data_IF_982195521946
#
_entry.id   IF_982195521946
#
_cell.length_a   1.000
_cell.length_b   1.000
_cell.length_c   1.000
_cell.angle_alpha   90.00
_cell.angle_beta   90.00
_cell.angle_gamma   90.00
#
_symmetry.space_group_name_H-M   'P 1'
#
loop_
_entity.id
_entity.type
_entity.pdbx_description
1 polymer ?
#
# COMPACT_ATOMS: atom_id res chain seq x y z
N UNK A 1 0.60 28.55 -20.99
CA UNK A 1 0.08 27.38 -20.65
C UNK A 1 1.23 26.48 -21.37
N UNK A 2 2.14 25.52 -21.12
CA UNK A 2 2.79 24.44 -21.20
C UNK A 2 2.20 22.80 -21.52
N UNK A 3 3.04 22.25 -22.44
CA UNK A 3 2.24 21.15 -22.94
C UNK A 3 3.36 20.39 -22.36
N UNK A 4 3.02 19.20 -21.88
CA UNK A 4 3.37 18.19 -20.82
C UNK A 4 3.13 16.96 -21.19
N UNK A 5 4.88 16.11 -20.97
CA UNK A 5 4.94 14.77 -21.54
C UNK A 5 5.68 13.97 -20.52
N UNK A 6 5.47 12.50 -20.36
CA UNK A 6 6.04 12.14 -19.60
C UNK A 6 6.52 12.41 -17.86
N UNK A 7 7.84 12.06 -17.46
CA UNK A 7 8.23 12.90 -15.59
C UNK A 7 8.04 14.15 -15.70
N UNK A 8 7.80 15.28 -16.76
CA UNK A 8 7.13 16.48 -16.43
C UNK A 8 6.17 16.66 -16.56
N UNK A 9 4.65 15.73 -16.28
CA UNK A 9 3.57 15.73 -15.84
C UNK A 9 3.89 15.68 -14.57
N UNK A 10 4.72 14.02 -13.79
CA UNK A 10 4.70 14.16 -12.72
C UNK A 10 4.82 15.10 -11.54
N UNK A 11 6.39 15.86 -12.12
CA UNK A 11 7.25 17.18 -11.58
C UNK A 11 5.85 18.34 -11.29
N UNK A 12 5.21 18.61 -12.63
CA UNK A 12 4.04 19.42 -12.28
C UNK A 12 2.89 19.15 -11.03
N UNK A 13 2.63 17.75 -11.04
CA UNK A 13 1.62 17.30 -10.46
C UNK A 13 2.07 17.58 -8.85
N UNK A 14 3.52 17.24 -8.55
CA UNK A 14 4.04 16.99 -7.59
C UNK A 14 4.25 18.20 -7.16
N UNK A 15 4.34 19.46 -7.61
CA UNK A 15 4.31 21.04 -8.00
C UNK A 15 3.52 21.50 -7.09
N UNK A 16 2.49 21.02 -7.93
CA UNK A 16 0.81 21.61 -7.67
C UNK A 16 0.19 21.09 -6.02
N UNK A 17 0.38 19.48 -6.08
CA UNK A 17 0.16 19.17 -4.88
C UNK A 17 0.84 19.44 -3.64
N UNK A 18 1.92 19.70 -3.84
CA UNK A 18 2.86 19.84 -2.35
C UNK A 18 3.14 21.45 -2.04
N UNK A 19 1.76 22.49 -2.44
CA UNK A 19 2.33 23.88 -2.37
C UNK A 19 0.82 24.18 -1.50
N UNK A 20 1.65 25.16 -0.19
CA UNK A 20 0.58 25.46 0.85
C UNK A 20 -0.50 26.05 -0.11
N UNK A 21 -1.69 25.38 0.38
CA UNK A 21 -3.48 26.21 0.40
C UNK A 21 -3.98 24.69 0.04
N UNK A 22 -4.90 25.55 -0.69
CA UNK A 22 -6.25 24.12 -0.81
C UNK A 22 -5.55 23.54 -2.40
N UNK A 23 -4.90 22.39 -2.28
CA UNK A 23 -4.81 21.92 -3.26
C UNK A 23 -6.04 20.49 -3.79
N UNK A 24 -6.78 21.07 -4.73
CA UNK A 24 -7.70 20.20 -5.44
C UNK A 24 -7.63 19.01 -6.67
N UNK A 25 -8.01 17.66 -6.78
CA UNK A 25 -7.85 16.74 -7.62
C UNK A 25 -9.02 16.45 -7.61
N UNK A 26 -9.19 16.02 -8.76
CA UNK A 26 -10.66 15.17 -9.76
C UNK A 26 -9.78 14.67 -10.54
N UNK A 27 -9.79 12.84 -9.89
CA UNK A 27 -8.69 11.82 -10.37
C UNK A 27 -9.51 10.77 -10.11
N UNK A 28 -10.05 10.11 -11.77
CA UNK A 28 -10.94 8.80 -11.68
C UNK A 28 -9.92 7.77 -10.36
N UNK A 29 -8.21 7.57 -11.27
CA UNK A 29 -8.03 6.00 -10.49
C UNK A 29 -6.98 6.40 -10.00
N UNK A 30 -6.59 5.89 -8.73
CA UNK A 30 -5.73 5.80 -7.87
C UNK A 30 -4.92 4.31 -8.15
N UNK A 31 -3.20 4.22 -8.71
CA UNK A 31 -2.85 3.36 -8.45
C UNK A 31 -1.98 2.87 -6.96
N UNK A 32 -1.16 2.01 -6.54
CA UNK A 32 -0.41 1.76 -5.47
C UNK A 32 0.72 2.59 -4.45
N UNK A 33 0.67 3.17 -5.65
CA UNK A 33 1.99 4.39 -5.23
C UNK A 33 1.25 6.07 -5.36
N UNK A 34 0.06 5.60 -5.76
CA UNK A 34 -0.47 7.39 -6.04
C UNK A 34 -0.07 8.63 -5.23
N UNK A 35 0.00 8.10 -3.87
CA UNK A 35 -0.04 9.18 -2.86
C UNK A 35 1.65 9.78 -3.06
N UNK A 36 2.78 8.48 -3.68
CA UNK A 36 4.25 9.32 -3.42
C UNK A 36 4.12 9.71 -5.06
N UNK A 37 3.80 9.07 -5.37
CA UNK A 37 3.66 10.05 -7.10
C UNK A 37 3.36 11.59 -7.16
N UNK A 38 2.36 11.50 -6.54
CA UNK A 38 1.67 13.28 -6.58
C UNK A 38 2.42 13.73 -5.19
N UNK A 39 3.33 13.29 -4.32
CA UNK A 39 3.91 14.28 -3.05
C UNK A 39 3.22 14.41 -2.01
N UNK A 40 1.51 13.50 -1.54
CA UNK A 40 0.53 13.69 -0.81
C UNK A 40 1.04 13.03 0.51
N UNK A 41 2.26 12.00 0.11
CA UNK A 41 3.21 11.33 1.31
C UNK A 41 4.12 12.42 2.21
N UNK A 42 4.42 13.28 1.54
CA UNK A 42 5.65 14.16 1.59
C UNK A 42 5.79 15.07 3.48
N UNK A 43 4.58 15.33 3.76
CA UNK A 43 4.10 16.53 4.47
C UNK A 43 3.52 16.66 5.67
N UNK A 44 2.89 17.08 6.28
CA UNK A 44 2.02 18.06 7.55
C UNK A 44 1.02 18.60 7.60
N UNK A 45 0.90 18.78 5.83
CA UNK A 45 0.02 19.69 5.50
C UNK A 45 -1.64 18.91 4.93
N UNK A 46 -1.79 17.83 5.15
CA UNK A 46 -3.02 16.62 4.58
C UNK A 46 -4.28 17.50 4.44
N UNK A 47 -4.54 18.45 5.78
CA UNK A 47 -5.72 19.15 6.16
C UNK A 47 -6.21 19.88 5.19
N UNK A 48 -5.88 20.23 3.84
CA UNK A 48 -6.26 21.07 3.04
C UNK A 48 -6.10 20.53 1.58
N UNK A 49 -5.80 19.45 1.30
CA UNK A 49 -6.37 18.96 -0.20
C UNK A 49 -7.35 18.06 -0.37
N UNK A 50 -8.22 18.44 -1.18
CA UNK A 50 -9.48 17.53 -1.44
C UNK A 50 -9.49 16.75 -2.85
N UNK A 51 -9.55 15.39 -2.60
CA UNK A 51 -9.64 14.49 -3.93
C UNK A 51 -11.09 13.84 -3.78
N UNK A 52 -11.32 13.78 -5.45
CA UNK A 52 -12.23 12.98 -5.98
C UNK A 52 -11.80 11.60 -7.07
N UNK A 53 -12.34 10.47 -6.92
CA UNK A 53 -11.80 9.87 -7.27
C UNK A 53 -13.29 8.62 -7.78
N UNK A 54 -12.94 7.97 -8.46
CA UNK A 54 -14.25 6.52 -8.55
C UNK A 54 -13.98 5.15 -7.84
N UNK A 55 -13.82 5.36 -6.67
CA UNK A 55 -13.86 4.26 -6.22
C UNK A 55 -14.32 3.00 -6.19
N UNK A 56 -15.50 3.58 -7.26
CA UNK A 56 -16.55 1.94 -7.78
C UNK A 56 -16.12 1.66 -8.50
N UNK A 57 -14.78 1.89 -9.37
CA UNK A 57 -14.17 1.20 -10.51
C UNK A 57 -13.20 0.96 -9.81
N UNK A 58 -12.66 -1.01 -10.70
CA UNK A 58 -11.80 -1.72 -10.30
C UNK A 58 -10.35 -1.17 -10.72
N UNK A 59 -10.27 -0.08 -11.36
CA UNK A 59 -9.13 0.45 -11.80
C UNK A 59 -8.18 1.45 -10.79
N UNK A 60 -9.44 2.18 -9.46
CA UNK A 60 -9.10 2.83 -8.63
C UNK A 60 -8.36 1.53 -7.53
N UNK A 61 -7.49 2.18 -6.67
CA UNK A 61 -6.61 1.16 -5.79
C UNK A 61 -7.81 1.57 -4.49
N UNK A 62 -8.07 0.76 -3.85
CA UNK A 62 -8.90 1.29 -2.67
C UNK A 62 -8.04 1.23 -1.28
N UNK A 63 -7.07 -0.14 -1.54
CA UNK A 63 -5.83 0.76 -0.35
C UNK A 63 -4.96 1.69 -0.37
N UNK A 64 -4.60 2.46 -1.87
CA UNK A 64 -4.40 3.90 -1.62
C UNK A 64 -4.85 5.04 -1.17
N UNK A 65 -6.61 4.76 -1.23
CA UNK A 65 -7.60 5.61 -1.01
C UNK A 65 -7.64 5.64 0.77
N UNK A 66 -7.22 4.00 1.33
CA UNK A 66 -7.17 3.94 2.38
C UNK A 66 -6.41 5.13 3.04
N UNK A 67 -4.87 4.30 2.66
CA UNK A 67 -3.73 5.45 3.20
C UNK A 67 -3.88 6.73 3.11
N UNK A 68 -4.61 7.35 2.13
CA UNK A 68 -4.75 8.73 1.95
C UNK A 68 -6.13 9.51 3.43
N UNK A 69 -7.13 8.58 2.98
CA UNK A 69 -8.03 8.76 4.44
C UNK A 69 -7.29 8.93 5.76
N UNK A 70 -6.26 7.91 6.11
CA UNK A 70 -5.49 7.81 7.24
C UNK A 70 -5.07 8.40 7.49
N UNK A 71 -4.57 9.18 6.74
CA UNK A 71 -3.98 10.72 6.73
C UNK A 71 -4.82 11.95 6.65
N UNK A 72 -6.00 11.48 6.82
CA UNK A 72 -7.01 12.74 7.10
C UNK A 72 -7.11 13.79 6.11
N UNK A 73 -6.78 13.18 4.81
CA UNK A 73 -6.93 14.18 3.34
C UNK A 73 -8.46 13.67 3.17
N UNK A 74 -9.48 14.87 2.40
CA UNK A 74 -10.67 15.05 2.35
C UNK A 74 -10.63 14.63 0.98
N UNK A 75 -11.48 12.91 1.33
CA UNK A 75 -12.10 12.29 -0.26
C UNK A 75 -12.83 11.94 -0.35
N UNK A 76 -13.66 12.25 -1.86
CA UNK A 76 -14.82 11.97 -1.95
C UNK A 76 -14.90 10.85 -3.23
N UNK A 77 -15.74 10.09 -3.63
CA UNK A 77 -16.32 8.96 -4.64
C UNK A 77 -17.23 9.74 -5.32
N UNK A 78 -16.84 10.02 -6.94
CA UNK A 78 -18.38 10.14 -7.75
C UNK A 78 -17.82 8.99 -9.01
N UNK A 79 -18.89 8.26 -8.64
CA UNK A 79 -18.87 7.00 -9.82
C UNK A 79 -18.95 7.40 -11.26
N UNK A 80 -18.33 6.93 -12.46
CA UNK A 80 -18.31 7.31 -14.00
C UNK A 80 -17.14 8.44 -13.71
N UNK A 81 -16.65 9.02 -12.67
CA UNK A 81 -15.53 9.92 -12.84
C UNK A 81 -14.11 9.62 -13.56
N UNK A 82 -14.18 10.44 -14.55
CA UNK A 82 -12.98 9.79 -16.03
C UNK A 82 -11.95 10.95 -15.77
N UNK A 83 -11.96 12.07 -15.03
CA UNK A 83 -11.10 12.95 -15.33
C UNK A 83 -10.01 12.68 -14.34
N UNK A 84 -9.00 13.71 -14.96
CA UNK A 84 -7.74 13.52 -13.94
C UNK A 84 -7.24 15.28 -14.35
N UNK A 85 -7.55 15.93 -13.27
CA UNK A 85 -6.94 17.48 -13.30
C UNK A 85 -6.96 17.60 -11.84
N UNK A 86 -5.71 18.77 -11.78
CA UNK A 86 -5.00 19.00 -10.63
C UNK A 86 -5.12 20.35 -10.33
N UNK A 87 -5.36 21.00 -9.61
CA UNK A 87 -5.61 22.49 -9.15
C UNK A 87 -4.88 22.71 -8.10
N UNK A 88 -3.77 24.42 -7.71
CA UNK A 88 -3.26 24.71 -6.69
C UNK A 88 -3.00 26.48 -7.40
N UNK A 89 -4.15 26.99 -6.73
CA UNK A 89 -4.04 28.18 -6.74
C UNK A 89 -4.71 29.04 -8.07
N UNK A 90 -3.75 29.70 -8.97
CA UNK A 90 -4.12 29.91 -10.27
C UNK A 90 -3.47 29.20 -11.30
N UNK A 91 -2.86 27.77 -10.88
CA UNK A 91 -1.99 26.36 -11.34
C UNK A 91 -3.41 25.31 -11.56
N UNK A 92 -3.72 24.78 -13.09
CA UNK A 92 -4.29 23.85 -13.17
C UNK A 92 -3.52 22.95 -13.98
N UNK A 93 -3.40 21.41 -13.95
CA UNK A 93 -2.42 20.52 -14.88
C UNK A 93 -4.02 19.59 -15.13
N UNK A 94 -4.02 19.93 -16.63
CA UNK A 94 -5.20 18.43 -16.77
C UNK A 94 -5.05 17.76 -18.36
N UNK A 95 -4.67 16.55 -18.27
CA UNK A 95 -4.62 15.34 -19.15
C UNK A 95 -4.96 14.00 -18.70
N UNK A 96 -4.42 13.06 -19.50
CA UNK A 96 -4.49 11.85 -19.68
C UNK A 96 -3.78 10.96 -18.09
N UNK A 97 -3.14 11.37 -17.66
CA UNK A 97 -2.64 11.24 -16.67
C UNK A 97 -3.11 10.49 -15.41
N UNK A 98 -3.82 9.59 -14.92
CA UNK A 98 -4.01 9.16 -13.12
C UNK A 98 -2.96 8.85 -12.45
N UNK A 99 -3.59 8.91 -11.02
CA UNK A 99 -2.27 9.28 -9.63
C UNK A 99 -1.77 7.41 -9.73
N UNK A 100 -1.09 7.04 -10.65
CA UNK A 100 -0.55 5.98 -10.91
C UNK A 100 1.04 5.40 -11.81
N UNK A 101 1.65 4.93 -11.15
CA UNK A 101 3.19 4.79 -11.66
C UNK A 101 3.12 4.68 -13.36
N UNK A 102 1.92 3.83 -14.30
CA UNK A 102 2.07 3.54 -15.47
C UNK A 102 1.76 5.17 -16.27
N UNK A 103 1.36 5.92 -15.10
CA UNK A 103 0.65 7.44 -15.95
C UNK A 103 1.59 8.33 -15.28
N UNK A 104 2.59 8.29 -14.36
CA UNK A 104 3.16 9.42 -13.77
C UNK A 104 4.72 9.02 -13.45
N UNK A 105 5.35 8.01 -14.63
CA UNK A 105 6.77 7.87 -14.11
C UNK A 105 7.38 8.87 -13.78
N UNK A 106 8.29 8.43 -12.80
CA UNK A 106 9.64 8.96 -12.27
C UNK A 106 10.77 8.81 -13.12
N UNK A 107 12.03 9.44 -12.71
CA UNK A 107 13.22 9.19 -13.20
C UNK A 107 13.95 8.19 -13.18
N UNK A 108 13.19 7.04 -11.85
CA UNK A 108 13.70 5.62 -11.74
C UNK A 108 12.91 4.44 -12.49
N UNK A 109 11.74 5.07 -12.92
CA UNK A 109 11.05 3.70 -13.19
C UNK A 109 11.42 3.28 -14.79
N UNK A 110 11.42 2.01 -15.24
CA UNK A 110 12.53 0.80 -16.31
C UNK A 110 11.61 1.38 -17.70
N UNK A 111 11.09 2.45 -17.99
CA UNK A 111 10.51 2.97 -18.99
C UNK A 111 9.02 2.51 -19.64
N UNK A 112 8.20 1.31 -18.83
CA UNK A 112 7.33 0.87 -18.99
C UNK A 112 6.12 1.74 -18.81
N UNK A 113 6.20 3.16 -18.96
CA UNK A 113 4.89 4.20 -18.96
C UNK A 113 4.51 4.56 -19.50
N UNK A 114 2.99 4.21 -19.68
CA UNK A 114 2.44 4.83 -20.94
C UNK A 114 2.45 6.43 -21.61
N UNK A 115 2.40 6.62 -22.70
CA UNK A 115 1.93 7.67 -23.33
C UNK A 115 1.08 8.53 -23.10
N UNK A 116 1.27 9.46 -21.68
CA UNK A 116 0.19 10.90 -21.20
C UNK A 116 1.02 11.79 -21.92
N UNK A 117 -0.29 13.03 -22.01
CA UNK A 117 0.06 14.22 -22.34
C UNK A 117 -1.23 14.75 -21.25
N UNK A 118 -0.58 16.06 -21.08
CA UNK A 118 -1.34 17.24 -20.26
C UNK A 118 -0.98 18.68 -20.57
N UNK A 119 -1.75 19.71 -20.20
CA UNK A 119 -1.37 21.04 -20.25
C UNK A 119 -1.58 21.56 -18.84
N UNK A 120 -0.24 21.99 -18.60
CA UNK A 120 -0.25 22.98 -17.35
C UNK A 120 -0.20 24.95 -17.79
N UNK A 121 -1.68 25.09 -16.95
CA UNK A 121 -2.40 26.18 -17.77
C UNK A 121 -2.32 27.63 -16.07
N UNK A 122 -1.90 28.16 -16.54
CA UNK A 122 -1.95 29.57 -15.61
C UNK A 122 -2.35 30.58 -15.68
N UNK A 123 -3.21 31.10 -14.65
CA UNK A 123 -4.12 32.22 -14.67
C UNK A 123 -5.15 32.23 -14.15
N UNK A 124 -5.71 33.41 -13.01
CA UNK A 124 -6.94 33.37 -12.30
C UNK A 124 -7.90 32.70 -13.04
N UNK A 125 -8.46 33.45 -13.90
CA UNK A 125 -10.04 33.25 -14.70
C UNK A 125 -9.72 32.24 -15.07
N UNK A 126 -9.18 31.24 -15.76
CA UNK A 126 -9.29 29.73 -16.39
C UNK A 126 -8.99 28.38 -14.73
N UNK A 127 -8.13 29.11 -13.88
CA UNK A 127 -8.16 28.31 -12.73
C UNK A 127 -9.65 28.85 -11.88
N UNK A 128 -10.34 29.28 -12.11
CA UNK A 128 -11.39 29.73 -11.54
C UNK A 128 -12.56 29.17 -12.42
N UNK A 129 -12.42 28.72 -13.46
CA UNK A 129 -13.55 27.77 -14.58
C UNK A 129 -13.46 26.76 -13.84
N UNK A 130 -12.07 26.22 -13.84
CA UNK A 130 -11.81 24.35 -13.35
C UNK A 130 -12.44 24.25 -12.11
N UNK A 131 -12.08 25.43 -11.06
CA UNK A 131 -12.53 24.71 -9.39
C UNK A 131 -14.39 25.27 -9.99
N UNK A 132 -15.19 25.95 -9.91
CA UNK A 132 -16.13 26.12 -10.44
C UNK A 132 -16.83 24.91 -10.97
N UNK A 133 -16.33 24.02 -11.89
CA UNK A 133 -16.35 22.76 -11.78
C UNK A 133 -16.17 21.57 -10.97
N UNK A 134 -14.53 21.88 -10.72
CA UNK A 134 -14.35 20.76 -9.24
C UNK A 134 -15.34 20.87 -8.49
N UNK A 135 -15.72 22.12 -7.80
CA UNK A 135 -17.03 22.26 -6.41
C UNK A 135 -17.69 21.73 -6.89
N UNK A 136 -18.78 21.74 -8.64
CA UNK A 136 -19.71 21.55 -8.38
C UNK A 136 -19.64 19.86 -8.59
N UNK A 137 -18.66 19.02 -8.88
CA UNK A 137 -18.16 17.68 -8.99
C UNK A 137 -17.93 17.50 -7.47
N UNK A 138 -17.65 18.39 -6.91
CA UNK A 138 -17.33 17.84 -5.09
C UNK A 138 -18.83 17.68 -4.42
N UNK A 139 -19.72 18.32 -4.88
CA UNK A 139 -20.80 18.32 -3.68
C UNK A 139 -21.69 17.17 -4.87
N UNK A 140 -21.35 17.10 -5.80
CA UNK A 140 -22.25 15.55 -6.54
C UNK A 140 -21.35 14.55 -5.86
N UNK A 141 -20.26 14.74 -5.54
CA UNK A 141 -19.63 12.92 -5.07
C UNK A 141 -20.22 12.98 -3.75
N UNK A 142 -19.92 11.84 -3.22
CA UNK A 142 -20.03 11.25 -1.89
C UNK A 142 -19.23 10.74 -0.79
N UNK A 143 -19.41 11.64 0.40
CA UNK A 143 -18.14 10.76 1.45
C UNK A 143 -17.97 9.19 0.95
N UNK A 144 -16.92 8.70 1.40
CA UNK A 144 -16.07 7.23 1.58
C UNK A 144 -16.72 6.85 3.08
N UNK A 145 -17.83 6.08 3.28
CA UNK A 145 -17.76 4.96 4.18
C UNK A 145 -16.91 3.65 4.38
N UNK A 146 -16.80 3.48 5.91
CA UNK A 146 -15.63 2.29 5.92
C UNK A 146 -16.63 1.34 5.27
N UNK A 147 -17.91 1.02 5.28
CA UNK A 147 -18.24 -0.37 4.15
C UNK A 147 -18.55 -0.04 2.62
N UNK A 148 -18.08 1.16 2.08
CA UNK A 148 -18.01 1.29 0.75
C UNK A 148 -16.52 0.76 0.41
N UNK A 149 -15.38 1.47 1.25
CA UNK A 149 -14.18 1.14 0.98
C UNK A 149 -13.53 -0.39 1.45
N UNK A 150 -14.24 -1.17 2.10
CA UNK A 150 -14.51 -3.11 2.00
C UNK A 150 -15.14 -3.33 1.11
N UNK A 151 -16.01 -2.79 0.39
CA UNK A 151 -16.55 -3.12 -1.04
C UNK A 151 -15.94 -3.34 -2.08
N UNK A 152 -15.22 -1.81 -1.79
CA UNK A 152 -14.43 -1.77 -2.83
C UNK A 152 -12.66 -2.72 -3.11
N UNK A 153 -12.39 -2.71 -2.18
CA UNK A 153 -11.19 -3.41 -1.73
C UNK A 153 -11.45 -5.16 -2.13
N UNK A 154 -13.00 -5.76 -1.78
CA UNK A 154 -13.15 -7.07 -2.14
C UNK A 154 -13.24 -7.34 -4.15
N UNK A 155 -13.90 -6.24 -4.33
CA UNK A 155 -14.08 -6.22 -6.12
C UNK A 155 -12.39 -6.08 -6.58
N UNK A 156 -11.61 -4.88 -5.82
CA UNK A 156 -10.58 -5.22 -6.53
C UNK A 156 -9.41 -6.15 -6.47
N UNK A 157 -9.74 -7.05 -5.20
CA UNK A 157 -9.03 -8.32 -5.44
C UNK A 157 -9.16 -9.27 -6.07
N UNK A 158 -10.67 -9.04 -6.30
CA UNK A 158 -11.64 -10.57 -7.24
C UNK A 158 -11.06 -10.30 -8.74
N UNK A 159 -10.86 -8.51 -8.92
CA UNK A 159 -10.71 -8.46 -10.54
C UNK A 159 -9.18 -8.55 -10.57
N UNK A 160 -7.58 -8.30 -9.45
CA UNK A 160 -6.60 -8.69 -9.30
C UNK A 160 -6.22 -9.96 -9.78
N UNK A 161 -7.53 -11.05 -8.86
CA UNK A 161 -7.18 -12.30 -9.38
C UNK A 161 -7.67 -12.97 -10.46
N UNK A 162 -8.61 -12.02 -11.37
CA UNK A 162 -9.14 -12.48 -12.31
C UNK A 162 -7.99 -12.37 -13.61
N UNK A 163 -7.13 -11.14 -13.28
CA UNK A 163 -6.27 -10.77 -14.08
C UNK A 163 -4.82 -11.93 -14.51
N UNK A 164 -5.09 -12.47 -13.23
CA UNK A 164 -3.93 -13.27 -12.99
C UNK A 164 -4.11 -15.19 -13.70
N UNK A 165 -5.31 -14.91 -14.06
CA UNK A 165 -6.11 -16.24 -14.53
C UNK A 165 -6.09 -16.25 -16.29
N UNK A 166 -5.19 -15.45 -16.70
CA UNK A 166 -4.96 -15.57 -18.28
C UNK A 166 -3.66 -16.50 -18.25
N UNK A 167 -3.89 -18.18 -18.92
CA UNK A 167 -2.38 -18.75 -19.12
C UNK A 167 -1.92 -18.17 -20.04
N UNK A 168 -0.67 -17.94 -20.25
CA UNK A 168 0.11 -16.94 -21.50
C UNK A 168 -0.25 -18.10 -22.74
N UNK A 169 -0.18 -17.59 -23.69
CA UNK A 169 -0.17 -18.62 -24.97
C UNK A 169 1.02 -19.23 -25.24
N UNK A 170 1.40 -20.22 -25.71
CA UNK A 170 2.31 -20.78 -26.03
C UNK A 170 3.42 -20.08 -26.58
N UNK A 171 4.07 -19.40 -26.29
CA UNK A 171 5.34 -19.08 -26.99
C UNK A 171 6.64 -19.75 -26.86
N UNK A 172 7.63 -20.11 -27.27
CA UNK A 172 8.27 -21.28 -27.38
C UNK A 172 9.82 -21.22 -26.66
N UNK A 173 10.02 -21.61 -25.94
CA UNK A 173 11.55 -21.51 -25.11
C UNK A 173 12.94 -20.45 -26.14
N UNK A 174 13.10 -19.82 -24.88
CA UNK A 174 14.84 -19.73 -24.78
C UNK A 174 14.65 -19.20 -23.31
N UNK A 175 15.45 -20.55 -22.70
CA UNK A 175 15.57 -20.06 -20.72
C UNK A 175 16.66 -19.56 -20.63
N UNK A 176 16.32 -18.39 -19.36
CA UNK A 176 16.78 -18.71 -18.32
C UNK A 176 16.28 -18.18 -16.94
N UNK A 177 16.72 -18.60 -15.55
CA UNK A 177 16.47 -18.89 -14.21
C UNK A 177 16.24 -16.92 -14.24
N UNK A 178 15.26 -16.61 -13.16
CA UNK A 178 14.26 -17.32 -11.95
C UNK A 178 14.24 -16.03 -10.89
N UNK A 179 13.38 -14.61 -11.21
CA UNK A 179 13.37 -13.82 -10.79
C UNK A 179 11.69 -13.52 -9.96
N UNK A 180 11.64 -14.15 -8.84
CA UNK A 180 10.31 -14.51 -8.34
C UNK A 180 9.81 -12.70 -7.60
N UNK A 181 8.79 -12.19 -8.06
CA UNK A 181 8.41 -10.92 -7.75
C UNK A 181 8.19 -10.99 -6.53
N UNK A 182 8.34 -9.59 -5.63
CA UNK A 182 8.07 -9.19 -4.26
C UNK A 182 7.35 -9.65 -3.62
N UNK A 183 5.67 -9.29 -4.27
CA UNK A 183 4.48 -9.67 -3.87
C UNK A 183 4.74 -11.68 -3.34
N UNK A 184 5.02 -11.94 -4.34
CA UNK A 184 5.09 -13.42 -4.20
C UNK A 184 6.33 -14.12 -3.42
N UNK A 185 7.02 -13.53 -3.46
CA UNK A 185 7.78 -13.68 -2.09
C UNK A 185 7.48 -13.38 -0.86
N UNK A 186 6.86 -12.14 -0.74
CA UNK A 186 5.98 -11.70 0.34
C UNK A 186 5.11 -12.50 0.75
N UNK A 187 3.98 -13.56 0.21
CA UNK A 187 3.25 -14.35 0.29
C UNK A 187 3.30 -15.61 0.52
N UNK A 188 4.69 -15.75 0.33
CA UNK A 188 5.69 -17.01 0.52
C UNK A 188 5.94 -17.02 1.69
N UNK A 189 6.64 -15.90 2.34
CA UNK A 189 7.04 -15.79 3.53
C UNK A 189 6.01 -15.65 4.83
N UNK A 190 4.97 -15.31 4.46
CA UNK A 190 4.09 -14.67 5.36
C UNK A 190 3.01 -16.52 5.35
N UNK A 191 3.55 -16.87 4.80
CA UNK A 191 2.17 -18.45 4.41
C UNK A 191 3.71 -19.16 5.53
N UNK A 192 5.12 -19.18 4.97
CA UNK A 192 6.20 -20.42 5.69
C UNK A 192 6.47 -20.05 7.02
N UNK A 193 6.28 -18.78 7.72
CA UNK A 193 5.88 -18.33 8.81
C UNK A 193 4.49 -18.77 9.75
N UNK A 194 3.51 -18.97 9.13
CA UNK A 194 2.06 -19.48 9.23
C UNK A 194 2.27 -21.10 9.43
N UNK A 195 2.98 -21.74 8.61
CA UNK A 195 3.37 -22.95 8.62
C UNK A 195 4.44 -23.41 9.70
N UNK A 196 5.48 -22.91 9.85
CA UNK A 196 6.54 -22.91 10.90
C UNK A 196 5.96 -22.43 12.26
N UNK A 197 4.68 -21.73 12.38
CA UNK A 197 3.73 -21.42 13.34
C UNK A 197 3.01 -22.55 14.03
N UNK A 198 2.00 -23.30 12.88
CA UNK A 198 1.69 -24.53 13.10
C UNK A 198 2.27 -25.90 13.68
N UNK A 199 3.80 -25.59 13.02
CA UNK A 199 4.55 -26.93 13.52
C UNK A 199 5.18 -26.67 15.08
N UNK A 200 5.76 -25.51 15.40
CA UNK A 200 6.59 -25.43 16.55
C UNK A 200 4.88 -25.36 17.32
N UNK A 201 3.73 -24.99 17.15
CA UNK A 201 2.84 -24.92 18.47
C UNK A 201 2.47 -26.61 18.48
N UNK A 202 2.13 -27.27 17.61
CA UNK A 202 1.89 -28.96 17.59
C UNK A 202 3.52 -29.69 19.02
N UNK A 203 4.35 -29.30 18.91
CA UNK A 203 5.22 -29.94 19.96
C UNK A 203 5.93 -29.34 21.14
N UNK A 204 4.67 -28.63 21.89
CA UNK A 204 4.31 -27.99 23.05
C UNK A 204 5.20 -26.67 22.98
N UNK A 205 6.16 -26.23 21.44
CA UNK A 205 6.73 -25.28 21.85
C UNK A 205 6.78 -23.85 21.99
N UNK A 206 5.06 -23.70 22.70
CA UNK A 206 4.30 -22.69 22.69
C UNK A 206 4.79 -21.69 23.48
N UNK A 207 5.72 -20.44 23.06
CA UNK A 207 5.70 -19.38 24.82
C UNK A 207 5.32 -18.24 24.70
N UNK A 208 5.67 -17.17 25.30
CA UNK A 208 4.95 -15.95 25.57
C UNK A 208 5.76 -15.01 24.49
N UNK A 209 6.79 -15.41 23.91
CA UNK A 209 8.19 -15.18 23.00
C UNK A 209 7.86 -15.55 21.39
N UNK A 210 6.90 -16.29 21.41
CA UNK A 210 6.68 -17.36 20.08
C UNK A 210 6.48 -16.52 18.45
N UNK A 211 6.45 -15.63 18.30
CA UNK A 211 6.61 -14.44 17.17
C UNK A 211 8.15 -14.65 17.05
N UNK A 212 8.70 -14.41 17.73
CA UNK A 212 10.04 -14.50 17.55
C UNK A 212 10.73 -15.87 17.50
N UNK A 213 10.40 -16.98 18.45
CA UNK A 213 10.52 -18.14 18.26
C UNK A 213 10.37 -18.74 16.70
N UNK A 214 9.43 -18.68 16.32
CA UNK A 214 8.64 -18.99 14.82
C UNK A 214 10.07 -18.18 13.71
N UNK A 215 10.13 -17.04 13.69
CA UNK A 215 11.09 -16.01 12.90
C UNK A 215 12.17 -16.77 13.21
N UNK A 216 12.76 -16.60 14.10
CA UNK A 216 14.13 -17.35 14.00
C UNK A 216 14.56 -18.65 13.42
N UNK A 217 13.22 -19.50 13.96
CA UNK A 217 12.81 -20.65 12.99
C UNK A 217 13.00 -20.91 11.63
N UNK A 218 12.10 -19.70 10.95
CA UNK A 218 12.61 -19.30 9.85
C UNK A 218 13.88 -18.76 9.24
N UNK A 219 14.33 -18.05 9.59
CA UNK A 219 15.40 -17.23 9.75
C UNK A 219 16.74 -18.76 9.50
N UNK A 220 16.87 -19.54 10.05
CA UNK A 220 17.33 -20.89 10.24
C UNK A 220 17.43 -21.54 8.61
N UNK A 221 16.17 -21.20 8.01
CA UNK A 221 16.38 -21.71 6.34
C UNK A 221 16.36 -21.36 5.53
N UNK A 222 17.67 -21.89 4.55
CA UNK A 222 18.67 -20.81 3.95
C UNK A 222 17.51 -20.04 2.32
N UNK A 223 16.68 -20.90 2.00
CA UNK A 223 15.19 -20.34 1.66
C UNK A 223 14.25 -19.62 1.62
N UNK A 224 14.52 -19.65 2.94
CA UNK A 224 13.90 -18.29 3.91
C UNK A 224 14.44 -17.36 3.85
N UNK A 225 15.41 -17.24 4.25
CA UNK A 225 16.74 -16.02 4.61
C UNK A 225 16.87 -15.65 3.35
N UNK A 226 16.72 -16.37 2.19
CA UNK A 226 17.51 -16.10 0.59
C UNK A 226 16.15 -14.59 0.19
N UNK A 227 15.09 -15.37 0.53
CA UNK A 227 13.63 -15.09 -0.69
C UNK A 227 13.58 -13.66 0.78
N UNK A 228 13.58 -13.87 1.59
CA UNK A 228 13.45 -12.31 2.59
C UNK A 228 14.78 -11.16 2.36
N UNK A 229 15.81 -11.72 2.39
CA UNK A 229 16.99 -11.14 1.75
C UNK A 229 16.76 -10.26 0.24
N UNK A 230 16.04 -10.78 -0.77
CA UNK A 230 15.15 -10.26 -2.23
C UNK A 230 14.16 -9.59 -2.08
N UNK A 231 13.09 -9.94 -1.11
CA UNK A 231 11.94 -9.22 -0.42
C UNK A 231 12.19 -7.49 -0.02
N UNK A 232 13.38 -7.92 1.06
CA UNK A 232 14.00 -6.52 1.95
C UNK A 232 14.69 -5.30 1.02
N UNK A 233 15.22 -6.02 0.01
CA UNK A 233 16.65 -5.53 -1.44
C UNK A 233 17.83 -5.24 -0.77
N UNK A 234 18.21 -5.83 0.55
CA UNK A 234 19.52 -5.96 1.14
C UNK A 234 19.88 -6.78 2.25
N UNK A 235 20.47 -6.14 3.40
CA UNK A 235 21.09 -6.75 4.42
C UNK A 235 19.32 -7.57 5.61
N UNK A 236 19.17 -8.88 5.70
CA UNK A 236 18.29 -8.94 6.28
C UNK A 236 18.51 -8.80 8.04
N UNK A 237 19.65 -8.45 8.42
CA UNK A 237 19.77 -7.81 10.06
C UNK A 237 19.36 -6.54 10.24
N UNK A 238 19.53 -5.75 9.03
CA UNK A 238 19.65 -4.13 9.09
C UNK A 238 17.96 -3.66 10.10
N UNK A 239 18.15 -3.19 11.08
CA UNK A 239 16.80 -2.84 11.89
C UNK A 239 16.35 -1.69 10.98
N UNK A 240 17.04 -0.88 10.55
CA UNK A 240 16.25 0.12 9.70
C UNK A 240 16.03 -0.37 8.45
N UNK A 241 15.67 -1.48 7.85
CA UNK A 241 15.42 -1.80 6.58
C UNK A 241 14.07 -1.29 6.52
N UNK A 242 13.19 -0.34 5.35
CA UNK A 242 12.02 0.29 5.33
C UNK A 242 11.05 -1.05 4.98
N UNK A 243 11.68 -2.12 4.24
CA UNK A 243 10.56 -2.96 3.84
C UNK A 243 10.09 -3.73 4.91
N UNK A 244 11.29 -3.80 6.36
CA UNK A 244 10.73 -4.67 7.42
C UNK A 244 9.94 -4.16 7.87
N UNK A 245 9.39 -3.00 7.50
CA UNK A 245 8.62 -2.10 8.50
C UNK A 245 7.06 -2.72 7.71
N UNK A 246 7.24 -3.17 6.70
CA UNK A 246 5.87 -3.16 5.62
C UNK A 246 5.49 -5.20 5.64
N UNK A 247 6.80 -5.57 5.95
CA UNK A 247 6.25 -7.16 6.03
C UNK A 247 5.93 -7.95 7.67
N UNK A 248 6.57 -7.09 8.58
CA UNK A 248 7.15 -7.90 9.78
C UNK A 248 5.60 -7.67 11.26
N UNK A 249 4.62 -6.78 10.33
CA UNK A 249 3.47 -6.40 11.29
C UNK A 249 2.26 -8.05 10.52
N UNK A 250 2.40 -8.01 9.50
CA UNK A 250 1.80 -8.98 8.75
C UNK A 250 2.70 -10.45 9.22
N UNK A 251 3.78 -10.72 9.07
CA UNK A 251 4.15 -12.08 9.90
C UNK A 251 3.61 -12.18 11.12
N UNK A 252 3.99 -11.13 11.83
CA UNK A 252 3.20 -11.33 12.85
C UNK A 252 1.63 -11.59 13.62
N UNK A 253 1.15 -10.96 12.67
CA UNK A 253 -0.02 -10.91 12.60
C UNK A 253 -0.95 -12.14 12.30
N UNK A 254 -0.18 -13.25 11.10
CA UNK A 254 -0.36 -14.60 10.74
C UNK A 254 0.00 -15.46 11.70
N UNK A 255 1.22 -15.28 12.30
CA UNK A 255 1.70 -16.59 13.25
C UNK A 255 0.68 -16.37 13.98
N UNK A 256 0.25 -15.24 14.86
CA UNK A 256 -0.90 -15.42 16.01
C UNK A 256 -2.09 -16.17 15.43
N UNK A 257 -2.54 -15.21 14.20
CA UNK A 257 -3.87 -16.25 13.85
C UNK A 257 -3.52 -18.09 13.04
N UNK A 258 -2.61 -18.26 12.51
CA UNK A 258 -2.18 -19.63 12.54
C UNK A 258 -2.28 -20.88 13.81
N UNK A 259 -2.36 -19.87 14.99
CA UNK A 259 -1.70 -20.86 16.21
C UNK A 259 -3.60 -20.27 17.05
N UNK A 260 -4.30 -19.63 16.79
CA UNK A 260 -5.46 -19.25 16.95
C UNK A 260 -4.76 -18.51 18.67
N UNK A 261 -3.63 -17.53 18.36
CA UNK A 261 -3.13 -17.14 19.89
C UNK A 261 -3.73 -15.56 20.15
N UNK A 262 -4.22 -15.10 21.61
CA UNK A 262 -4.36 -13.72 21.70
C UNK A 262 -2.72 -13.12 22.35
N UNK A 263 -3.46 -11.50 22.03
CA UNK A 263 -2.51 -10.69 22.25
C UNK A 263 -2.44 -10.77 23.98
N UNK A 264 -1.20 -10.84 24.87
CA UNK A 264 -1.27 -10.49 26.14
C UNK A 264 -1.26 -8.88 26.28
N UNK A 265 -2.30 -8.18 26.78
CA UNK A 265 -2.42 -6.80 27.06
C UNK A 265 -1.97 -6.18 28.36
N UNK A 266 -1.47 -5.05 28.09
CA UNK A 266 -1.03 -4.20 30.01
C UNK A 266 -2.37 -4.34 30.43
N UNK A 267 -2.85 -3.82 31.64
CA UNK A 267 -3.63 -3.03 32.28
C UNK A 267 -4.26 -1.89 31.56
N UNK A 268 -3.96 -1.17 30.84
CA UNK A 268 -4.60 -0.31 30.45
C UNK A 268 -5.11 -0.99 28.76
N UNK A 269 -5.25 -1.89 28.50
CA UNK A 269 -5.86 -2.91 27.20
C UNK A 269 -4.84 -2.65 25.86
N UNK A 270 -3.68 -1.96 25.91
CA UNK A 270 -2.61 -1.91 24.88
C UNK A 270 -2.07 -3.55 24.88
N UNK A 271 -1.68 -3.80 23.52
CA UNK A 271 -0.64 -5.01 23.36
C UNK A 271 0.43 -5.09 24.12
N UNK A 272 1.02 -5.99 24.97
CA UNK A 272 2.03 -5.80 25.78
C UNK A 272 3.44 -6.11 24.49
N UNK A 273 4.37 -5.78 23.96
CA UNK A 273 5.37 -5.46 23.26
C UNK A 273 6.84 -6.04 24.41
N UNK A 274 7.57 -6.55 23.79
CA UNK A 274 8.99 -6.54 23.91
C UNK A 274 10.27 -6.53 22.81
N UNK A 275 11.09 -5.70 23.19
CA UNK A 275 12.02 -5.33 22.20
C UNK A 275 13.06 -6.65 22.42
N UNK A 276 14.09 -6.74 20.62
CA UNK A 276 14.75 -7.65 20.79
C UNK A 276 16.18 -6.85 20.96
N UNK A 277 17.14 -7.36 21.91
CA UNK A 277 18.66 -6.58 21.33
C UNK A 277 19.36 -7.61 20.64
N UNK A 278 20.23 -6.70 19.97
CA UNK A 278 21.04 -7.25 18.43
C UNK A 278 20.20 -7.31 17.08
N UNK A 279 20.89 -7.68 16.22
CA UNK A 279 20.47 -8.12 15.15
C UNK A 279 19.30 -9.18 14.79
N UNK A 280 18.62 -8.86 14.28
CA UNK A 280 17.32 -9.99 14.06
C UNK A 280 16.29 -9.28 12.96
N UNK A 281 15.28 -10.49 12.61
CA UNK A 281 14.33 -10.00 11.80
C UNK A 281 13.56 -9.00 12.17
N UNK A 282 12.84 -8.85 12.77
CA UNK A 282 12.26 -7.89 14.29
C UNK A 282 12.81 -7.16 15.35
N UNK A 283 12.50 -5.51 15.39
CA UNK A 283 13.09 -5.46 16.78
C UNK A 283 12.33 -5.04 17.79
N UNK A 284 11.09 -5.62 17.50
CA UNK A 284 9.90 -5.14 18.58
C UNK A 284 8.56 -6.53 18.33
N UNK A 285 8.10 -7.56 19.38
CA UNK A 285 6.94 -7.73 18.54
C UNK A 285 6.10 -7.98 19.71
N UNK A 286 4.96 -8.59 19.76
CA UNK A 286 3.64 -8.65 20.78
C UNK A 286 3.88 -9.73 21.21
N UNK A 287 3.08 -9.95 22.65
CA UNK A 287 3.63 -11.32 23.16
C UNK A 287 2.44 -11.95 23.17
N UNK A 288 2.41 -12.93 23.10
CA UNK A 288 1.21 -14.08 23.09
C UNK A 288 0.91 -14.68 24.00
N UNK A 289 -0.33 -15.28 24.38
CA UNK A 289 -1.06 -16.53 25.12
C UNK A 289 -1.74 -16.96 24.25
N UNK A 290 -2.00 -18.31 24.62
CA UNK A 290 -3.02 -19.35 24.15
C UNK A 290 -4.43 -18.62 25.03
N UNK A 291 -5.40 -19.16 24.75
CA UNK A 291 -6.75 -18.99 24.96
C UNK A 291 -6.95 -20.06 26.44
N UNK A 292 -7.91 -19.76 27.30
CA UNK A 292 -7.80 -20.76 28.29
C UNK A 292 -8.61 -21.78 28.37
N UNK A 293 -8.88 -21.95 27.31
CA UNK A 293 -9.83 -23.38 27.06
C UNK A 293 -8.64 -24.14 26.44
N UNK A 294 -7.28 -24.39 25.78
CA UNK A 294 -6.23 -24.62 25.42
C UNK A 294 -5.26 -24.98 26.57
N UNK A 295 -5.31 -24.36 27.83
CA UNK A 295 -3.99 -24.61 28.58
C UNK A 295 -4.36 -25.94 29.58
N UNK A 296 -5.65 -26.66 29.34
CA UNK A 296 -5.97 -27.80 29.95
C UNK A 296 -6.04 -28.53 28.70
N UNK A 297 -4.65 -29.35 28.89
CA UNK A 297 -4.69 -30.91 28.39
C UNK A 297 -4.10 -31.27 28.97
N UNK A 298 -4.70 -32.39 30.08
CA UNK A 298 -3.91 -33.10 31.18
C UNK A 298 -3.12 -34.01 30.25
N UNK A 299 -2.04 -34.55 31.23
CA UNK A 299 -0.84 -35.34 31.15
C UNK A 299 -1.09 -36.74 31.04
#
# INVERSE_FOLDING_TARGET
MRFLTGTAIQRAVVSIMSRPGQAMAAVAYWGKRGQELTGLDLKEYPERARIICDLDHVACNPFAIEELLDREIRIKTLPRLHAKVWISGDVVVLGSANASGAALPTDHDDGRANVEAAFEIHGRERAQEVKDWFEARWNDARPISCTALERAKRRWEQAQAGKRKTPPAARSKSGKSGDVGRPELKTWLIDQAAETAVKLNRGDGFDRDFILSVLRRCKQTAEWRDRYARFVGGDVDDPNNPWKKKINPELGKKIREAVGAERILTPGGNPRRKSVRGPDIIGRYTLLKLPSDRSSTPG
#
